data_IF_426974427662
#
_entry.id   IF_426974427662
#
_cell.length_a   1.000
_cell.length_b   1.000
_cell.length_c   1.000
_cell.angle_alpha   90.00
_cell.angle_beta   90.00
_cell.angle_gamma   90.00
#
_symmetry.space_group_name_H-M   'P 1'
#
loop_
_entity.id
_entity.type
_entity.pdbx_description
1 polymer ?
#
# COMPACT_ATOMS: atom_id res chain seq x y z
N UNK A 1 24.07 -5.24 26.92
CA UNK A 1 25.10 -5.96 26.23
C UNK A 1 24.44 -5.68 24.78
N UNK A 2 24.69 -4.93 23.66
CA UNK A 2 24.52 -4.72 22.18
C UNK A 2 25.04 -5.71 21.77
N UNK A 3 24.35 -6.37 20.20
CA UNK A 3 25.39 -7.52 19.77
C UNK A 3 26.46 -6.98 19.18
N UNK A 4 27.01 -5.58 19.20
CA UNK A 4 28.35 -5.11 18.84
C UNK A 4 29.41 -5.15 20.51
N UNK A 5 29.11 -5.09 21.36
CA UNK A 5 29.50 -5.84 22.61
C UNK A 5 29.92 -7.09 23.05
N UNK A 6 29.26 -7.93 22.52
CA UNK A 6 29.70 -9.38 22.33
C UNK A 6 30.63 -9.63 21.36
N UNK A 7 30.48 -8.98 19.75
CA UNK A 7 31.69 -8.86 18.83
C UNK A 7 32.80 -8.33 19.41
N UNK A 8 33.05 -7.18 20.13
CA UNK A 8 34.04 -6.51 21.20
C UNK A 8 34.55 -7.48 21.92
N UNK A 9 33.92 -8.44 22.94
CA UNK A 9 34.28 -9.20 23.73
C UNK A 9 34.85 -10.63 22.84
N UNK A 10 34.23 -10.38 21.78
CA UNK A 10 34.71 -11.73 21.29
C UNK A 10 36.36 -11.59 20.25
N UNK A 11 36.60 -10.38 20.31
CA UNK A 11 37.70 -10.13 19.73
C UNK A 11 37.67 -9.47 18.69
N UNK A 12 36.23 -9.36 17.62
CA UNK A 12 36.07 -9.60 16.01
C UNK A 12 36.17 -8.08 15.69
N UNK A 13 36.00 -7.34 16.69
CA UNK A 13 36.56 -5.45 15.90
C UNK A 13 37.24 -4.78 17.18
N UNK A 14 37.68 -3.82 17.12
CA UNK A 14 38.68 -2.86 18.03
C UNK A 14 37.48 -2.24 18.85
N UNK A 15 38.30 -1.44 20.28
CA UNK A 15 37.17 -0.53 20.92
C UNK A 15 36.91 0.82 20.08
N UNK A 16 37.99 1.06 19.17
CA UNK A 16 37.57 2.14 17.93
C UNK A 16 36.34 1.97 17.36
N UNK A 17 36.54 0.70 16.60
CA UNK A 17 35.37 0.07 16.00
C UNK A 17 34.37 -0.32 16.24
N UNK A 18 34.22 -0.37 18.06
CA UNK A 18 33.27 -0.25 18.54
C UNK A 18 32.31 1.14 18.85
N UNK A 19 33.38 2.08 18.90
CA UNK A 19 32.70 3.15 18.92
C UNK A 19 32.61 4.05 18.10
N UNK A 20 33.00 3.69 16.49
CA UNK A 20 32.20 3.80 15.54
C UNK A 20 30.66 3.39 15.01
N UNK A 21 30.51 2.22 15.77
CA UNK A 21 29.55 1.62 15.50
C UNK A 21 28.05 2.12 16.25
N UNK A 22 28.42 3.06 17.26
CA UNK A 22 27.62 3.46 18.12
C UNK A 22 25.56 4.12 17.38
N UNK A 23 26.31 4.78 16.65
CA UNK A 23 25.36 5.28 15.92
C UNK A 23 24.24 4.45 15.27
N UNK A 24 24.58 2.69 15.11
CA UNK A 24 23.97 2.14 14.60
C UNK A 24 23.14 1.20 15.69
N UNK A 25 23.76 1.36 16.87
CA UNK A 25 23.19 0.38 17.98
C UNK A 25 21.41 1.14 17.91
N UNK A 26 21.08 1.98 17.45
CA UNK A 26 19.71 2.55 18.10
C UNK A 26 18.70 2.16 16.60
N UNK A 27 19.41 1.49 15.71
CA UNK A 27 19.10 1.32 14.52
C UNK A 27 18.00 -0.18 14.42
N UNK A 28 16.59 -0.17 14.46
CA UNK A 28 15.83 -1.37 14.42
C UNK A 28 16.24 -2.24 13.07
N UNK A 29 16.79 -3.09 13.02
CA UNK A 29 16.72 -3.64 11.81
C UNK A 29 15.14 -4.34 10.94
N UNK A 30 15.21 -3.64 9.44
CA UNK A 30 13.89 -4.17 8.99
C UNK A 30 13.66 -5.15 8.85
N UNK A 31 12.19 -6.25 8.89
CA UNK A 31 12.49 -7.73 8.68
C UNK A 31 11.15 -7.60 7.59
N UNK A 32 11.32 -8.74 6.76
CA UNK A 32 10.42 -9.27 6.11
C UNK A 32 8.68 -8.85 6.08
N UNK A 33 8.15 -8.68 7.31
CA UNK A 33 6.58 -7.90 7.65
C UNK A 33 6.90 -7.04 7.41
N UNK A 34 8.44 -5.99 7.65
CA UNK A 34 7.93 -4.08 7.72
C UNK A 34 7.43 -4.15 5.97
N UNK A 35 6.71 -3.02 6.15
CA UNK A 35 6.10 -1.84 4.80
C UNK A 35 6.82 -1.34 4.12
N UNK A 36 7.53 -1.09 3.38
CA UNK A 36 8.45 -0.09 3.07
C UNK A 36 7.01 0.94 1.97
N UNK A 37 7.22 2.27 1.99
CA UNK A 37 6.07 3.21 1.60
C UNK A 37 6.62 3.42 0.16
N UNK A 38 6.03 3.75 -0.75
CA UNK A 38 6.41 4.02 -2.34
C UNK A 38 7.49 4.64 -2.20
N UNK A 39 6.31 6.06 -1.30
CA UNK A 39 7.26 7.55 -1.16
C UNK A 39 8.83 7.68 -0.60
N UNK A 40 8.77 6.07 0.20
CA UNK A 40 10.86 6.24 0.56
C UNK A 40 11.24 5.71 -0.83
N UNK A 41 10.83 5.12 -2.30
CA UNK A 41 11.74 5.35 -3.52
C UNK A 41 12.36 6.61 -3.43
N UNK A 42 11.77 7.73 -2.96
CA UNK A 42 12.43 8.99 -3.55
C UNK A 42 13.82 9.46 -2.66
N UNK A 43 13.86 8.75 -1.40
CA UNK A 43 14.77 8.77 -0.55
C UNK A 43 16.23 7.37 -0.08
N UNK A 44 15.51 6.52 -0.77
CA UNK A 44 16.01 5.43 -0.44
C UNK A 44 17.56 5.08 -1.41
N UNK A 45 18.71 5.01 -0.96
CA UNK A 45 20.04 4.82 -1.12
C UNK A 45 20.55 6.64 -1.54
N UNK A 46 19.96 7.21 -1.33
CA UNK A 46 20.50 8.57 -1.64
C UNK A 46 21.62 8.75 -0.49
N UNK A 47 22.52 9.71 -0.71
CA UNK A 47 23.69 10.33 0.08
C UNK A 47 23.21 11.74 1.08
N UNK A 48 23.18 11.53 2.43
CA UNK A 48 22.70 12.80 3.35
C UNK A 48 23.64 13.77 3.24
N UNK A 49 23.29 15.02 2.59
CA UNK A 49 24.29 16.31 2.36
C UNK A 49 25.45 16.13 1.74
N UNK A 50 25.81 14.97 0.87
CA UNK A 50 26.74 14.78 -0.04
C UNK A 50 27.56 13.52 0.31
N UNK A 51 27.49 13.45 1.27
CA UNK A 51 28.65 12.30 2.18
C UNK A 51 28.40 11.05 1.82
N UNK A 52 29.43 10.07 0.99
CA UNK A 52 29.21 8.95 0.42
C UNK A 52 28.97 8.31 1.48
N UNK A 53 29.38 8.43 2.69
CA UNK A 53 29.31 7.26 4.26
C UNK A 53 27.85 7.20 4.89
N UNK A 54 27.10 8.37 4.54
CA UNK A 54 25.72 8.55 5.03
C UNK A 54 24.98 8.20 3.82
N UNK A 55 24.36 7.02 4.15
CA UNK A 55 23.64 6.85 2.49
C UNK A 55 21.57 6.23 3.56
N UNK A 56 20.83 7.08 2.96
CA UNK A 56 19.07 6.42 3.46
C UNK A 56 19.19 4.85 3.24
N UNK A 57 18.58 3.99 4.37
CA UNK A 57 18.39 2.68 4.11
C UNK A 57 19.24 2.23 4.17
N UNK A 58 20.21 2.65 4.15
CA UNK A 58 22.09 1.56 4.67
C UNK A 58 22.82 1.88 5.83
N UNK A 59 23.13 3.11 5.74
CA UNK A 59 24.02 3.46 7.03
C UNK A 59 23.18 4.96 7.88
N UNK A 60 22.17 5.41 7.28
CA UNK A 60 21.34 6.30 7.96
C UNK A 60 20.11 5.49 7.78
N UNK A 61 19.45 5.24 8.96
CA UNK A 61 17.89 5.06 9.51
C UNK A 61 17.06 5.36 8.92
N UNK A 62 16.09 4.84 8.34
CA UNK A 62 14.78 5.11 7.88
C UNK A 62 13.88 6.03 8.52
N UNK A 63 13.54 7.05 8.30
CA UNK A 63 12.36 7.88 9.23
C UNK A 63 11.36 7.13 9.60
N UNK A 64 10.57 7.48 10.79
CA UNK A 64 9.53 6.42 11.24
C UNK A 64 8.06 6.37 9.94
N UNK A 65 8.13 7.49 9.06
CA UNK A 65 7.39 7.97 8.36
C UNK A 65 7.45 6.77 6.78
N UNK A 66 8.24 6.46 6.19
CA UNK A 66 8.75 5.24 5.51
C UNK A 66 8.02 4.06 5.19
N UNK A 67 8.02 3.78 7.15
CA UNK A 67 8.30 1.97 7.40
C UNK A 67 6.79 1.99 8.10
N UNK A 68 6.00 0.73 7.62
CA UNK A 68 4.74 0.82 8.36
C UNK A 68 5.19 -0.69 8.75
N UNK A 69 5.51 -0.73 10.46
CA UNK A 69 5.80 -2.14 11.21
C UNK A 69 4.59 -2.65 11.54
N UNK A 70 4.21 -4.45 11.85
CA UNK A 70 3.34 -5.35 11.94
C UNK A 70 2.32 -4.62 13.02
N UNK A 71 2.44 -3.78 13.81
CA UNK A 71 1.72 -3.27 14.88
C UNK A 71 0.98 -2.40 14.30
N UNK A 72 1.16 -1.51 13.57
CA UNK A 72 0.69 -0.38 12.48
C UNK A 72 -0.31 -0.88 11.65
N UNK A 73 0.48 -1.58 11.05
CA UNK A 73 -0.60 -2.36 9.68
C UNK A 73 -1.68 -3.09 10.50
N UNK A 74 -1.81 -3.84 11.79
CA UNK A 74 -2.58 -4.17 12.51
C UNK A 74 -3.92 -2.92 12.71
N UNK A 75 -3.13 -2.42 13.20
CA UNK A 75 -4.41 -0.97 14.01
C UNK A 75 -4.80 -0.44 12.78
N UNK A 76 -4.32 -0.24 11.78
CA UNK A 76 -5.04 -0.10 10.47
C UNK A 76 -5.96 -0.73 10.11
N UNK A 77 -5.82 -1.70 10.13
CA UNK A 77 -6.97 -3.31 9.71
C UNK A 77 -7.53 -2.99 10.55
N UNK A 78 -7.62 -3.36 11.89
CA UNK A 78 -8.62 -3.21 12.93
C UNK A 78 -9.54 -1.24 12.73
N UNK A 79 -8.66 -0.63 12.17
CA UNK A 79 -9.22 0.45 12.01
C UNK A 79 -10.38 0.78 11.51
N UNK A 80 -9.98 0.55 9.77
CA UNK A 80 -10.77 -0.02 8.42
C UNK A 80 -11.86 -0.55 8.71
N UNK A 81 -12.08 -1.94 9.39
CA UNK A 81 -12.98 -3.20 10.23
C UNK A 81 -13.87 -1.90 10.78
N UNK A 82 -13.36 -1.59 11.87
CA UNK A 82 -14.58 -1.06 12.86
C UNK A 82 -15.04 0.11 11.96
N UNK A 83 -14.76 1.31 10.73
CA UNK A 83 -15.45 1.92 9.98
C UNK A 83 -16.19 1.29 9.14
N UNK A 84 -16.00 -0.08 8.53
CA UNK A 84 -16.73 -0.65 7.55
C UNK A 84 -18.01 -1.20 8.32
N UNK A 85 -17.58 -1.62 9.45
CA UNK A 85 -19.03 -2.30 10.63
C UNK A 85 -19.78 -0.93 11.09
N UNK A 86 -19.38 0.29 11.10
CA UNK A 86 -20.14 1.52 11.15
C UNK A 86 -21.11 1.52 9.90
N UNK A 87 -20.67 1.84 8.77
CA UNK A 87 -20.79 2.25 7.62
C UNK A 87 -21.88 1.23 7.30
N UNK A 88 -21.80 -0.31 7.46
CA UNK A 88 -22.86 -1.50 7.52
C UNK A 88 -23.72 -1.22 7.92
N UNK A 89 -23.70 -0.74 9.28
CA UNK A 89 -24.76 -0.67 10.38
C UNK A 89 -26.03 0.31 10.22
N UNK A 90 -25.20 1.28 10.20
CA UNK A 90 -25.71 2.72 9.53
C UNK A 90 -26.37 2.68 8.24
N UNK A 91 -26.45 1.74 6.99
CA UNK A 91 -26.90 1.48 6.13
C UNK A 91 -27.96 0.27 6.12
N UNK A 92 -27.53 -0.72 7.25
CA UNK A 92 -29.16 -1.70 7.49
C UNK A 92 -29.70 -0.76 8.72
N UNK A 93 -30.11 0.15 9.18
CA UNK A 93 -30.45 1.09 10.50
C UNK A 93 -31.26 2.11 9.38
N UNK A 94 -30.61 2.80 8.24
CA UNK A 94 -31.47 3.25 7.53
C UNK A 94 -32.64 2.33 6.52
N UNK A 95 -33.78 3.24 6.43
CA UNK A 95 -35.33 3.32 6.28
C UNK A 95 -35.28 2.05 4.51
N UNK A 96 -34.64 1.55 4.48
CA UNK A 96 -34.17 0.77 3.16
C UNK A 96 -33.99 1.82 1.57
N UNK A 97 -33.65 3.18 2.37
CA UNK A 97 -33.18 3.71 1.27
C UNK A 97 -31.69 4.31 0.75
N UNK A 98 -30.96 3.69 1.37
CA UNK A 98 -29.28 3.54 1.19
C UNK A 98 -29.24 2.25 0.78
N UNK A 99 -28.25 1.80 -0.44
CA UNK A 99 -27.77 0.73 -1.00
C UNK A 99 -25.84 0.51 0.14
N UNK A 100 -25.68 -0.35 0.38
CA UNK A 100 -23.95 -0.11 0.31
C UNK A 100 -23.60 -0.69 -0.61
N UNK A 101 -22.52 -0.63 -0.90
CA UNK A 101 -21.71 -1.01 -2.36
C UNK A 101 -20.58 -1.47 -1.47
N UNK A 102 -19.62 -2.70 -1.12
CA UNK A 102 -18.66 -3.24 -0.53
C UNK A 102 -17.56 -2.77 -1.34
N UNK A 103 -17.05 -2.19 -1.30
CA UNK A 103 -15.64 -1.95 -1.88
C UNK A 103 -14.07 -2.71 -1.22
N UNK A 104 -14.34 -2.80 0.19
CA UNK A 104 -13.50 -3.48 0.74
C UNK A 104 -13.63 -5.05 0.00
N UNK A 105 -14.85 -6.04 0.10
CA UNK A 105 -14.87 -7.16 -0.21
C UNK A 105 -14.21 -7.02 -1.70
N UNK A 106 -14.93 -6.16 -2.75
CA UNK A 106 -14.22 -6.21 -4.48
C UNK A 106 -12.54 -6.35 -4.31
N UNK A 107 -12.15 -4.91 -3.43
CA UNK A 107 -10.66 -4.75 -3.68
C UNK A 107 -9.79 -6.30 -2.78
N UNK A 108 -10.51 -6.38 -1.52
CA UNK A 108 -10.07 -7.72 -0.90
C UNK A 108 -10.07 -8.85 -1.95
N UNK A 109 -10.95 -9.02 -3.01
CA UNK A 109 -10.73 -10.42 -3.74
C UNK A 109 -9.94 -9.85 -5.12
N UNK A 110 -10.10 -9.17 -5.45
CA UNK A 110 -8.85 -8.76 -6.39
C UNK A 110 -7.03 -8.73 -6.40
N UNK A 111 -7.30 -7.91 -4.68
CA UNK A 111 -5.99 -8.53 -4.19
C UNK A 111 -5.50 -9.93 -3.83
N UNK A 112 -6.72 -10.73 -3.69
CA UNK A 112 -6.31 -12.49 -3.76
C UNK A 112 -6.24 -12.90 -4.77
N UNK A 113 -6.88 -12.64 -6.00
CA UNK A 113 -6.72 -13.20 -6.93
C UNK A 113 -5.70 -12.21 -8.24
N UNK A 114 -5.28 -11.49 -7.75
CA UNK A 114 -4.09 -10.63 -8.18
C UNK A 114 -4.90 -10.19 -9.47
N UNK A 115 -6.19 -10.54 -10.63
CA UNK A 115 -6.29 -10.09 -11.34
C UNK A 115 -7.94 -10.36 -11.45
N UNK A 116 -8.95 -9.33 -12.45
CA UNK A 116 -10.03 -9.71 -12.57
C UNK A 116 -9.91 -9.28 -14.15
N UNK A 117 -11.45 -10.18 -14.94
CA UNK A 117 -11.25 -9.44 -16.25
C UNK A 117 -12.32 -8.97 -16.78
N UNK A 118 -12.86 -7.86 -16.99
CA UNK A 118 -14.02 -7.64 -17.33
C UNK A 118 -14.29 -6.34 -18.36
N UNK A 119 -14.96 -6.71 -19.51
CA UNK A 119 -15.53 -6.19 -20.65
C UNK A 119 -14.18 -6.55 -21.88
N UNK A 120 -13.60 -7.86 -21.29
CA UNK A 120 -12.20 -8.16 -22.71
C UNK A 120 -10.85 -7.65 -22.02
N UNK A 121 -10.98 -6.81 -20.42
CA UNK A 121 -9.92 -5.96 -20.60
C UNK A 121 -9.44 -6.44 -18.70
N UNK A 122 -8.21 -7.05 -18.59
CA UNK A 122 -7.69 -7.18 -17.55
C UNK A 122 -7.05 -5.88 -16.24
N UNK A 123 -7.95 -6.05 -15.35
CA UNK A 123 -7.50 -5.11 -14.36
C UNK A 123 -6.86 -5.79 -12.73
N UNK A 124 -5.59 -5.49 -12.43
CA UNK A 124 -4.84 -5.87 -11.49
C UNK A 124 -4.63 -4.94 -10.09
N UNK A 125 -4.55 -5.43 -9.08
CA UNK A 125 -4.27 -4.26 -7.66
C UNK A 125 -3.11 -3.88 -8.11
N UNK A 126 -2.36 -3.32 -8.71
CA UNK A 126 -1.43 -2.72 -9.51
C UNK A 126 -1.78 -1.36 -10.05
N UNK A 127 -0.48 -0.16 -9.82
CA UNK A 127 -0.35 0.68 -10.50
C UNK A 127 0.59 0.53 -12.01
N UNK A 128 1.06 -0.83 -12.07
CA UNK A 128 2.19 -0.86 -13.14
C UNK A 128 1.21 -1.33 -14.34
N UNK A 129 1.95 -0.45 -15.59
CA UNK A 129 0.52 -0.59 -16.92
C UNK A 129 0.82 -2.29 -17.89
N UNK A 130 0.31 -2.89 -18.35
CA UNK A 130 -0.83 -2.26 -19.09
C UNK A 130 -2.36 -2.37 -17.97
N UNK A 131 -2.26 -3.10 -17.26
CA UNK A 131 -3.02 -3.72 -16.46
C UNK A 131 -3.50 -3.02 -15.28
N UNK A 132 -2.28 -2.23 -14.11
CA UNK A 132 -2.96 -1.40 -13.03
C UNK A 132 -4.16 -0.74 -13.10
N UNK A 133 -5.11 -1.08 -12.01
CA UNK A 133 -6.29 -0.47 -11.83
C UNK A 133 -6.00 1.13 -10.81
N UNK A 134 -4.80 1.27 -10.68
CA UNK A 134 -4.28 2.10 -9.31
C UNK A 134 -3.40 3.39 -10.56
N UNK A 135 -2.92 4.41 -9.87
CA UNK A 135 -2.26 5.67 -10.32
C UNK A 135 -1.15 5.31 -9.97
N UNK A 136 -0.03 6.08 -10.27
CA UNK A 136 1.50 6.13 -9.72
C UNK A 136 1.73 6.52 -8.63
N UNK A 137 0.95 6.91 -7.76
CA UNK A 137 0.95 7.07 -6.42
C UNK A 137 0.78 5.70 -5.42
N UNK A 138 0.48 4.96 -6.01
CA UNK A 138 -0.03 3.49 -5.42
C UNK A 138 -1.29 3.45 -4.46
N UNK A 139 -1.99 4.26 -4.70
CA UNK A 139 -3.07 5.04 -3.49
C UNK A 139 -4.56 5.08 -4.60
N UNK A 140 -4.45 6.20 -4.82
CA UNK A 140 -5.95 6.20 -5.94
C UNK A 140 -5.55 5.43 -7.03
N UNK A 141 -7.64 4.89 -7.45
CA UNK A 141 -7.09 4.23 -8.84
C UNK A 141 -6.74 5.41 -9.48
N UNK A 142 -6.89 4.89 -10.60
CA UNK A 142 -6.69 5.41 -12.24
C UNK A 142 -8.28 5.30 -12.93
N UNK A 143 -8.59 6.05 -14.01
CA UNK A 143 -9.17 6.29 -15.04
C UNK A 143 -9.93 5.27 -14.89
N UNK A 144 -9.75 3.96 -15.58
CA UNK A 144 -9.98 2.22 -15.45
C UNK A 144 -10.62 1.48 -14.21
N UNK A 145 -10.05 1.91 -13.04
CA UNK A 145 -9.65 1.54 -11.67
C UNK A 145 -11.23 2.42 -11.21
N UNK A 146 -11.03 3.63 -11.74
CA UNK A 146 -12.70 3.93 -10.95
C UNK A 146 -13.72 3.66 -11.61
N UNK A 147 -13.58 3.31 -12.66
CA UNK A 147 -14.63 2.62 -13.84
C UNK A 147 -15.09 1.20 -12.97
N UNK A 148 -14.18 0.56 -12.72
CA UNK A 148 -14.05 -0.61 -12.23
C UNK A 148 -15.10 -0.43 -10.78
N UNK A 149 -14.72 0.28 -9.79
CA UNK A 149 -15.28 0.74 -8.65
C UNK A 149 -16.63 0.91 -8.51
N UNK A 150 -17.05 2.18 -9.91
CA UNK A 150 -18.35 2.71 -10.27
C UNK A 150 -19.59 1.39 -10.28
N UNK A 151 -18.58 0.58 -11.04
CA UNK A 151 -19.76 -1.18 -11.26
C UNK A 151 -20.29 -1.42 -10.64
N UNK A 152 -19.39 -1.64 -9.26
CA UNK A 152 -19.70 -1.98 -7.76
C UNK A 152 -21.03 -1.16 -6.93
N UNK A 153 -20.77 0.14 -6.88
CA UNK A 153 -21.93 0.96 -6.64
C UNK A 153 -23.23 0.78 -8.04
N UNK A 154 -22.80 0.64 -9.15
CA UNK A 154 -24.28 0.40 -9.70
C UNK A 154 -25.11 -0.68 -9.45
N UNK A 155 -24.02 -1.63 -9.47
CA UNK A 155 -24.56 -3.26 -8.79
C UNK A 155 -25.41 -3.10 -7.83
N UNK A 156 -24.99 -2.37 -6.49
CA UNK A 156 -25.67 -2.38 -5.54
C UNK A 156 -26.92 -1.23 -5.40
N UNK A 157 -26.72 -0.49 -6.21
CA UNK A 157 -28.18 0.00 -6.35
C UNK A 157 -29.33 -0.23 -7.30
N UNK A 158 -29.18 -1.24 -8.42
CA UNK A 158 -29.66 -2.15 -8.86
C UNK A 158 -30.30 -2.94 -8.24
N UNK A 159 -29.45 -3.70 -7.43
CA UNK A 159 -30.46 -4.60 -6.67
C UNK A 159 -30.70 -4.36 -5.03
N UNK A 160 -30.65 -3.11 -4.67
CA UNK A 160 -31.22 -2.70 -3.91
C UNK A 160 -32.41 -2.21 -4.40
N UNK A 161 -32.59 -1.39 -5.21
CA UNK A 161 -33.73 -0.82 -5.36
C UNK A 161 -34.22 -1.04 -6.54
N UNK A 162 -34.31 -2.29 -7.22
CA UNK A 162 -35.01 -2.97 -8.70
C UNK A 162 -34.40 -1.95 -9.72
N UNK A 163 -33.63 -0.82 -10.45
CA UNK A 163 -32.89 -0.08 -11.02
C UNK A 163 -32.27 -0.66 -11.87
N UNK A 164 -32.16 -0.01 -13.11
CA UNK A 164 -31.77 -0.45 -14.42
C UNK A 164 -30.67 0.62 -14.91
N UNK A 165 -30.26 0.52 -13.99
CA UNK A 165 -28.76 1.71 -14.43
C UNK A 165 -27.86 1.15 -15.20
N UNK A 166 -27.09 1.56 -16.26
CA UNK A 166 -26.57 0.39 -17.29
C UNK A 166 -24.77 0.67 -16.50
N UNK A 167 -24.40 -0.67 -16.40
CA UNK A 167 -23.22 -0.84 -16.07
C UNK A 167 -21.70 0.41 -16.93
N UNK A 168 -20.77 0.57 -16.56
CA UNK A 168 -19.83 1.14 -17.65
C UNK A 168 -18.90 0.41 -17.69
N UNK A 169 -18.53 0.47 -19.49
CA UNK A 169 -18.17 -0.36 -19.75
C UNK A 169 -16.13 0.11 -19.53
N UNK A 170 -15.75 -0.58 -18.66
CA UNK A 170 -14.32 -0.34 -18.20
C UNK A 170 -13.36 -0.07 -19.65
N UNK A 171 -13.44 -1.11 -20.72
CA UNK A 171 -12.29 -0.83 -21.55
C UNK A 171 -11.89 0.72 -22.15
N UNK A 172 -13.29 0.91 -21.77
CA UNK A 172 -13.65 2.72 -22.50
C UNK A 172 -12.54 4.04 -21.76
N UNK A 173 -11.79 3.08 -20.79
CA UNK A 173 -10.96 3.65 -19.74
C UNK A 173 -9.33 3.48 -20.02
N UNK A 174 -8.93 4.76 -19.98
CA UNK A 174 -7.47 4.28 -20.07
C UNK A 174 -6.85 3.73 -18.54
N UNK A 175 -5.93 3.23 -18.13
CA UNK A 175 -5.16 2.43 -17.39
C UNK A 175 -4.16 3.82 -17.51
N UNK A 176 -3.13 3.73 -16.40
CA UNK A 176 -2.22 5.01 -16.26
C UNK A 176 -0.87 4.11 -17.46
N UNK A 177 -0.16 5.66 -17.59
CA UNK A 177 1.02 4.92 -19.38
C UNK A 177 2.07 5.18 -18.72
N UNK A 178 2.55 4.54 -18.55
CA UNK A 178 4.22 5.36 -18.81
C UNK A 178 4.96 5.52 -19.39
N UNK A 179 6.02 6.35 -19.42
CA UNK A 179 6.34 6.71 -20.82
C UNK A 179 7.16 5.67 -21.13
N UNK A 180 6.98 5.45 -22.68
CA UNK A 180 7.58 4.16 -23.08
C UNK A 180 9.04 5.24 -23.94
N UNK A 181 10.02 5.07 -23.31
CA UNK A 181 11.06 5.68 -24.01
C UNK A 181 12.24 4.93 -22.81
N UNK A 182 12.98 3.90 -23.98
CA UNK A 182 13.60 3.02 -22.67
C UNK A 182 15.11 4.27 -22.76
#
# INVERSE_FOLDING_TARGET
ATNFDALQGAGAISAEQRAALEPYVQIRQATATDLITLSAGAILGKTVGGNPLLVNGVSVPLADQYVLIPSETAAIRARVTAFNNIISTTVANSNNRVALADINATLSALATFRADVVNGVTITPSFAPPTGGFSEDGVHPNSRGYAYLANVFVTAINAKFGASVPLVNISKYSATSLPITP
#
